data_IF_838006399370
#
_entry.id   IF_838006399370
#
_cell.length_a   1.000
_cell.length_b   1.000
_cell.length_c   1.000
_cell.angle_alpha   90.00
_cell.angle_beta   90.00
_cell.angle_gamma   90.00
#
_symmetry.space_group_name_H-M   'P 1'
#
loop_
_entity.id
_entity.type
_entity.pdbx_description
1 polymer ?
#
# COMPACT_ATOMS: atom_id res chain seq x y z
N UNK A 1 2.87 3.84 10.18
CA UNK A 1 1.42 3.73 8.69
C UNK A 1 2.39 2.67 7.96
N UNK A 2 1.54 1.44 7.05
CA UNK A 2 2.21 0.55 6.47
C UNK A 2 2.45 1.27 5.35
N UNK A 3 3.97 1.41 4.93
CA UNK A 3 4.42 1.74 3.45
C UNK A 3 4.75 0.37 2.64
N UNK A 4 4.63 0.51 1.84
CA UNK A 4 5.10 -0.59 0.53
C UNK A 4 6.51 0.19 0.62
N UNK A 5 7.23 -1.33 1.16
CA UNK A 5 9.09 -1.54 0.43
C UNK A 5 8.91 -1.05 -0.97
N UNK A 6 9.04 -1.61 -1.43
CA UNK A 6 9.62 -1.83 -3.43
C UNK A 6 9.03 -0.28 -3.64
N UNK A 7 7.59 0.37 -3.72
CA UNK A 7 7.26 1.64 -4.43
C UNK A 7 7.05 2.91 -3.19
N UNK A 8 7.49 2.50 -1.97
CA UNK A 8 7.11 3.59 -0.97
C UNK A 8 5.81 4.20 -0.97
N UNK A 9 4.97 3.93 -1.68
CA UNK A 9 3.39 4.35 -1.12
C UNK A 9 3.01 4.02 0.53
N UNK A 10 2.48 5.16 0.64
CA UNK A 10 1.87 4.99 1.90
C UNK A 10 0.21 5.30 2.06
N UNK A 11 -0.19 6.03 3.02
CA UNK A 11 -1.81 6.00 3.20
C UNK A 11 -1.77 8.11 2.13
N UNK A 12 -3.21 8.05 1.80
CA UNK A 12 -3.12 9.33 1.39
C UNK A 12 -4.39 10.10 2.19
N UNK A 13 -4.51 11.63 2.16
CA UNK A 13 -5.55 11.72 2.64
C UNK A 13 -6.38 12.55 1.69
N UNK A 14 -7.52 13.16 1.78
CA UNK A 14 -8.51 13.68 1.60
C UNK A 14 -9.79 13.81 1.90
N UNK A 15 -10.86 13.76 1.41
CA UNK A 15 -12.42 14.24 2.00
C UNK A 15 -13.48 13.38 1.84
N UNK A 16 -14.61 12.53 2.35
CA UNK A 16 -15.74 12.27 2.13
C UNK A 16 -16.68 13.47 1.89
N UNK A 17 -17.17 13.25 0.53
CA UNK A 17 -17.52 14.73 0.25
C UNK A 17 -19.32 14.22 0.17
N UNK A 18 -20.40 14.68 0.85
CA UNK A 18 -21.58 14.43 0.68
C UNK A 18 -22.03 15.22 -0.43
N UNK A 19 -23.65 14.28 -0.60
CA UNK A 19 -24.14 14.84 -1.79
C UNK A 19 -24.39 16.70 -1.46
N UNK A 20 -24.32 17.18 0.20
CA UNK A 20 -24.55 18.78 -0.14
C UNK A 20 -23.14 19.54 0.03
N UNK A 21 -22.24 18.46 -0.57
CA UNK A 21 -20.73 18.56 -0.81
C UNK A 21 -19.97 19.11 0.68
N UNK A 22 -20.88 18.72 1.84
CA UNK A 22 -20.09 18.64 3.12
C UNK A 22 -18.77 17.80 3.07
N UNK A 23 -17.22 18.18 3.24
CA UNK A 23 -16.23 17.79 3.53
C UNK A 23 -16.15 17.19 5.10
N UNK A 24 -15.61 16.02 4.95
CA UNK A 24 -15.13 15.61 6.19
C UNK A 24 -13.50 14.57 5.58
N UNK A 25 -12.61 14.89 6.82
CA UNK A 25 -11.40 14.40 6.30
C UNK A 25 -11.11 12.75 6.63
N UNK A 26 -11.14 12.53 5.46
CA UNK A 26 -10.94 10.56 5.37
C UNK A 26 -9.31 10.02 5.16
N UNK A 27 -8.71 9.32 5.64
CA UNK A 27 -8.07 8.99 4.84
C UNK A 27 -7.89 7.55 4.41
N UNK A 28 -6.62 7.51 3.17
CA UNK A 28 -7.27 5.76 2.03
C UNK A 28 -5.69 5.54 2.79
N UNK A 29 -6.44 4.06 3.60
CA UNK A 29 -5.49 3.49 3.48
C UNK A 29 -4.73 2.38 2.14
N UNK A 30 -3.92 1.99 1.96
CA UNK A 30 -3.50 1.46 0.90
C UNK A 30 -3.37 0.13 1.21
N UNK A 31 -3.72 -0.85 0.48
CA UNK A 31 -4.12 -2.51 1.45
C UNK A 31 -2.67 -3.24 0.65
N UNK A 32 -1.78 -3.23 2.06
CA UNK A 32 -0.18 -3.75 2.29
C UNK A 32 -0.64 -4.90 2.73
N UNK A 33 0.36 -6.10 2.30
CA UNK A 33 0.40 -7.30 2.74
C UNK A 33 1.75 -7.59 3.46
N UNK A 34 1.66 -8.18 4.48
CA UNK A 34 3.53 -9.42 4.73
C UNK A 34 3.27 -10.35 4.16
N UNK A 35 4.72 -9.63 3.11
CA UNK A 35 5.34 -11.16 1.99
C UNK A 35 6.66 -11.80 2.74
N UNK A 36 7.38 -12.51 1.80
CA UNK A 36 8.45 -12.47 1.74
C UNK A 36 9.02 -12.82 0.56
N UNK A 37 10.32 -11.56 0.40
CA UNK A 37 11.07 -11.54 -0.85
C UNK A 37 12.15 -12.14 -0.74
N UNK A 38 12.87 -12.57 -1.69
CA UNK A 38 14.31 -13.02 -1.53
C UNK A 38 14.88 -12.15 -2.06
N UNK A 39 16.10 -11.14 -1.21
CA UNK A 39 16.80 -10.15 -1.55
C UNK A 39 18.44 -10.42 -1.23
N UNK A 40 19.27 -10.83 -2.00
CA UNK A 40 20.59 -10.86 -2.19
C UNK A 40 20.87 -12.42 -1.70
N UNK A 41 19.96 -13.00 -1.88
CA UNK A 41 19.71 -14.55 -2.05
C UNK A 41 19.50 -15.35 -0.65
N UNK A 42 18.56 -14.03 0.48
CA UNK A 42 18.47 -13.95 1.97
C UNK A 42 17.02 -13.87 1.57
N UNK A 43 15.97 -14.81 2.33
CA UNK A 43 14.36 -14.10 2.73
C UNK A 43 14.15 -13.50 3.69
N UNK A 44 13.78 -12.06 2.97
CA UNK A 44 13.36 -11.01 4.49
C UNK A 44 11.99 -11.15 4.42
N UNK A 45 10.85 -10.54 5.20
CA UNK A 45 9.49 -10.80 5.80
C UNK A 45 9.63 -8.94 5.59
N UNK A 46 8.74 -8.51 4.70
CA UNK A 46 8.26 -7.58 3.88
C UNK A 46 7.27 -7.31 3.98
N UNK A 47 6.70 -5.70 3.69
CA UNK A 47 5.44 -4.71 3.80
C UNK A 47 5.22 -4.55 2.57
N UNK A 48 4.40 -5.26 1.57
CA UNK A 48 4.52 -4.76 0.19
C UNK A 48 2.88 -4.36 0.00
N UNK A 49 2.54 -3.35 -0.73
CA UNK A 49 1.33 -3.29 -1.37
C UNK A 49 0.54 -4.03 -2.59
N UNK A 50 -0.69 -5.05 -2.76
CA UNK A 50 -1.21 -5.48 -3.27
C UNK A 50 -1.10 -5.55 -5.18
N UNK A 51 -0.63 -3.89 -5.61
CA UNK A 51 -0.25 -4.01 -7.14
C UNK A 51 1.53 -4.30 -6.79
N UNK A 52 2.25 -4.07 -6.07
CA UNK A 52 3.46 -4.55 -6.52
C UNK A 52 3.57 -5.67 -6.38
N UNK A 53 2.91 -6.77 -5.64
CA UNK A 53 2.39 -8.16 -5.28
C UNK A 53 2.12 -8.77 -6.73
N UNK A 54 1.13 -8.05 -7.32
CA UNK A 54 0.85 -8.78 -8.83
C UNK A 54 1.70 -8.37 -9.91
N UNK A 55 2.26 -7.28 -9.59
CA UNK A 55 3.86 -7.18 -10.76
C UNK A 55 4.77 -8.37 -10.69
N UNK A 56 4.98 -8.88 -9.61
CA UNK A 56 5.85 -9.92 -9.32
C UNK A 56 5.70 -11.43 -9.67
N UNK A 57 4.38 -11.84 -9.60
CA UNK A 57 3.74 -12.91 -9.60
C UNK A 57 3.88 -12.80 -11.68
N UNK A 58 3.79 -11.85 -12.09
CA UNK A 58 3.69 -11.74 -13.20
C UNK A 58 4.77 -11.92 -14.64
N UNK A 59 6.06 -12.23 -13.76
CA UNK A 59 6.98 -12.85 -14.45
C UNK A 59 7.32 -14.04 -14.61
#
# INVERSE_FOLDING_TARGET
MAKCYVCGRGAQYGHKVSHAKNRTNRRFDINVQKTRIIEGGRAKKVTMCTRCLRNRVKA
#
